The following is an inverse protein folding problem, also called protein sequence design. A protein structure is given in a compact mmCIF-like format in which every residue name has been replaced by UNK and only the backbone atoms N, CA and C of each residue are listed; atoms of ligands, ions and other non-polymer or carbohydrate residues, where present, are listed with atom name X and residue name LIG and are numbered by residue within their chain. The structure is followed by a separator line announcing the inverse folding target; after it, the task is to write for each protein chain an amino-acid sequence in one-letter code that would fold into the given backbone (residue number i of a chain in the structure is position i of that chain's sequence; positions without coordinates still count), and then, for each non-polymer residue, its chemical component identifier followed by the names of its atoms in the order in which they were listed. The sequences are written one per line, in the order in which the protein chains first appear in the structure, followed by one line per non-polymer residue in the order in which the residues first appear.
data_IF_575532683378
#
_entry.id   IF_575532683378
#
_cell.length_a   1.000
_cell.length_b   1.000
_cell.length_c   1.000
_cell.angle_alpha   90.00
_cell.angle_beta   90.00
_cell.angle_gamma   90.00
#
_symmetry.space_group_name_H-M   'P 1'
#
loop_
_entity.id
_entity.type
_entity.pdbx_description
1 polymer ?
#
# COMPACT_ATOMS: atom_id res chain seq x y z
N UNK A 1 43.76 0.12 38.46
CA UNK A 1 43.04 -0.14 37.00
C UNK A 1 43.80 -0.56 35.96
N UNK A 2 43.66 -2.03 35.37
CA UNK A 2 44.19 -2.19 34.41
C UNK A 2 43.95 -1.94 33.20
N UNK A 3 44.97 -1.21 31.89
CA UNK A 3 44.78 -1.32 30.76
C UNK A 3 43.32 -2.32 30.33
N UNK A 4 43.79 -3.00 30.65
CA UNK A 4 42.42 -4.32 29.61
C UNK A 4 41.15 -3.70 30.57
N UNK A 5 40.76 -3.43 31.58
CA UNK A 5 39.53 -2.90 31.95
C UNK A 5 38.75 -1.27 31.19
N UNK A 6 39.91 -0.95 31.26
CA UNK A 6 39.63 0.53 29.86
C UNK A 6 39.34 0.35 28.68
N UNK A 7 39.56 -0.98 27.88
CA UNK A 7 39.50 -1.30 26.97
C UNK A 7 38.16 -2.32 26.95
N UNK A 8 38.02 -3.02 27.82
CA UNK A 8 36.33 -3.62 28.05
C UNK A 8 35.11 -2.87 28.09
N UNK A 9 35.90 -1.18 29.03
CA UNK A 9 34.54 -0.57 28.92
C UNK A 9 34.07 0.54 27.94
N UNK A 10 35.26 0.70 27.31
CA UNK A 10 35.00 1.09 25.78
C UNK A 10 34.83 0.72 24.95
N UNK A 11 35.15 -0.37 24.81
CA UNK A 11 35.49 -1.26 23.28
C UNK A 11 34.17 -1.92 23.35
N UNK A 12 33.40 -3.17 24.88
CA UNK A 12 32.36 -3.09 24.26
C UNK A 12 31.02 -2.24 24.20
N UNK A 13 30.61 -1.14 24.81
CA UNK A 13 29.90 -0.36 24.13
C UNK A 13 30.14 0.25 23.22
N UNK A 14 31.17 0.48 22.54
CA UNK A 14 31.49 0.64 21.36
C UNK A 14 31.10 0.15 19.91
N UNK A 15 31.41 -1.17 19.92
CA UNK A 15 30.74 -2.16 19.62
C UNK A 15 29.18 -2.33 19.66
N UNK A 16 28.18 -2.35 20.40
CA UNK A 16 27.23 -2.84 20.77
C UNK A 16 26.29 -1.26 19.85
N UNK A 17 26.97 0.27 19.99
CA UNK A 17 26.32 1.05 19.65
C UNK A 17 26.63 1.06 17.93
N UNK A 18 27.70 -0.01 17.61
CA UNK A 18 28.07 -0.21 15.83
C UNK A 18 26.71 -1.06 15.22
N UNK A 19 26.66 -2.37 16.22
CA UNK A 19 25.70 -2.97 15.64
C UNK A 19 24.25 -2.39 15.79
N UNK A 20 23.71 -1.78 16.95
CA UNK A 20 22.15 -0.92 17.10
C UNK A 20 22.69 0.43 15.93
N UNK A 21 23.76 1.17 15.32
CA UNK A 21 23.20 1.92 14.58
C UNK A 21 22.93 0.96 13.16
N UNK A 22 23.89 0.15 12.63
CA UNK A 22 24.03 -0.90 12.04
C UNK A 22 22.52 -1.70 11.49
N UNK A 23 22.02 -1.85 12.85
CA UNK A 23 20.48 -2.63 12.38
C UNK A 23 19.59 -1.23 12.39
N UNK A 24 19.60 -0.36 12.47
CA UNK A 24 18.74 1.07 12.73
C UNK A 24 18.85 1.47 11.27
N UNK A 25 19.93 1.77 10.59
CA UNK A 25 20.11 1.77 9.22
C UNK A 25 19.17 0.72 8.04
N UNK A 26 19.13 -0.38 8.52
CA UNK A 26 18.49 -1.64 7.58
C UNK A 26 17.52 -1.17 7.84
N UNK A 27 17.12 -1.29 8.97
CA UNK A 27 15.07 -0.90 9.54
C UNK A 27 14.57 -0.08 8.43
N UNK A 28 15.26 1.47 8.92
CA UNK A 28 15.19 2.54 8.40
C UNK A 28 14.53 2.14 6.31
N UNK A 29 15.60 1.82 5.64
CA UNK A 29 15.99 1.33 4.54
C UNK A 29 14.72 0.52 4.17
N UNK A 30 14.18 -0.32 4.80
CA UNK A 30 13.40 -1.24 4.74
C UNK A 30 12.20 -0.65 4.64
N UNK A 31 12.14 0.28 5.70
CA UNK A 31 10.84 0.84 6.00
C UNK A 31 10.56 2.15 5.25
N UNK A 32 11.94 2.60 4.41
CA UNK A 32 11.35 3.48 3.03
C UNK A 32 11.03 2.85 1.39
N UNK A 33 11.69 1.62 1.69
CA UNK A 33 11.16 0.47 0.33
C UNK A 33 9.99 0.15 0.21
N UNK A 34 9.73 -0.32 1.64
CA UNK A 34 8.17 -0.56 2.31
C UNK A 34 6.86 0.72 1.87
N UNK A 35 7.25 1.92 2.26
CA UNK A 35 6.73 2.97 1.66
C UNK A 35 6.26 3.18 0.32
N UNK A 36 7.68 3.51 -0.17
CA UNK A 36 7.67 3.88 -1.66
C UNK A 36 6.68 2.12 -2.22
N UNK A 37 6.93 1.00 -2.34
CA UNK A 37 6.16 -0.25 -2.52
C UNK A 37 4.76 -0.08 -2.16
N UNK A 38 4.56 0.43 -1.62
CA UNK A 38 2.82 0.81 -0.75
C UNK A 38 2.20 1.90 -1.33
N UNK A 39 2.82 2.78 -1.92
CA UNK A 39 2.45 4.02 -2.88
C UNK A 39 2.16 3.55 -3.82
N UNK A 40 3.47 2.37 -4.96
CA UNK A 40 3.17 2.21 -5.83
C UNK A 40 2.14 1.40 -6.12
N UNK A 41 1.55 0.83 -5.37
CA UNK A 41 0.55 -0.44 -5.20
C UNK A 41 -0.92 0.47 -5.34
N UNK A 42 -0.58 1.47 -4.04
CA UNK A 42 -1.79 2.32 -4.36
C UNK A 42 -2.07 3.20 -5.79
N UNK A 43 -1.09 3.94 -6.25
CA UNK A 43 -0.96 3.90 -7.77
C UNK A 43 -1.79 2.86 -8.62
N UNK A 44 -0.96 2.08 -8.92
CA UNK A 44 -1.62 0.66 -9.70
C UNK A 44 -2.91 0.31 -9.58
N UNK A 45 -3.66 -0.16 -7.66
CA UNK A 45 -4.90 -0.42 -7.79
C UNK A 45 -6.26 1.24 -8.06
N UNK A 46 -5.35 2.33 -7.73
CA UNK A 46 -6.50 3.94 -8.66
C UNK A 46 -6.67 3.35 -9.81
N UNK A 47 -5.26 2.93 -10.63
CA UNK A 47 -5.35 3.30 -12.23
C UNK A 47 -6.58 2.59 -12.53
N UNK A 48 -6.17 0.89 -12.26
CA UNK A 48 -7.26 -0.37 -12.53
C UNK A 48 -8.53 0.14 -12.27
N UNK A 49 -9.23 0.69 -10.68
CA UNK A 49 -10.62 0.98 -10.68
C UNK A 49 -10.67 2.09 -11.43
N UNK A 50 -10.06 3.06 -11.89
CA UNK A 50 -10.84 3.92 -13.37
C UNK A 50 -10.79 3.42 -14.28
N UNK A 51 -10.01 2.86 -14.70
CA UNK A 51 -10.24 1.77 -15.97
C UNK A 51 -11.20 1.12 -16.27
N UNK A 52 -11.77 0.20 -15.02
CA UNK A 52 -12.84 -0.31 -14.56
C UNK A 52 -14.09 0.17 -14.94
N UNK A 53 -14.13 1.54 -13.83
CA UNK A 53 -15.37 2.52 -13.90
C UNK A 53 -15.43 3.10 -15.46
N UNK A 54 -14.41 3.53 -16.21
CA UNK A 54 -14.92 3.96 -17.46
C UNK A 54 -14.97 3.50 -18.49
N UNK A 55 -14.93 1.48 -18.27
CA UNK A 55 -15.04 0.85 -19.15
C UNK A 55 -16.82 0.08 -19.15
N UNK A 56 -17.22 -0.24 -17.65
CA UNK A 56 -18.70 -0.27 -17.59
C UNK A 56 -19.36 0.75 -17.27
N UNK A 57 -18.95 2.20 -17.06
CA UNK A 57 -20.04 3.11 -17.29
C UNK A 57 -20.38 3.46 -18.69
N UNK A 58 -19.06 3.04 -19.94
CA UNK A 58 -19.27 3.15 -21.16
C UNK A 58 -20.32 2.33 -21.59
N UNK A 59 -20.45 0.86 -20.92
CA UNK A 59 -21.11 -0.12 -21.18
C UNK A 59 -22.59 0.12 -20.66
N UNK A 60 -22.73 0.90 -19.76
CA UNK A 60 -23.96 0.67 -19.01
C UNK A 60 -24.35 0.12 -17.61
N UNK A 61 -23.66 -0.58 -17.50
CA UNK A 61 -23.80 -2.21 -16.78
C UNK A 61 -22.84 -2.54 -16.26
N UNK A 62 -22.40 -3.09 -15.02
CA UNK A 62 -21.28 -3.77 -14.28
C UNK A 62 -21.83 -4.92 -13.69
N UNK A 63 -21.51 -6.28 -14.71
CA UNK A 63 -21.94 -7.64 -14.05
C UNK A 63 -21.25 -7.79 -12.98
N UNK A 64 -22.02 -8.96 -12.36
CA UNK A 64 -21.51 -9.35 -10.91
C UNK A 64 -20.12 -9.35 -10.44
N UNK A 65 -19.21 -10.18 -10.97
CA UNK A 65 -17.87 -10.49 -11.21
C UNK A 65 -16.64 -8.88 -11.16
N UNK A 66 -17.43 -8.20 -11.78
CA UNK A 66 -16.83 -7.06 -12.48
C UNK A 66 -17.04 -6.39 -11.20
N UNK A 67 -18.23 -6.29 -10.19
CA UNK A 67 -18.42 -5.00 -9.16
C UNK A 67 -17.83 -6.21 -7.86
N UNK A 68 -17.13 -7.24 -7.63
CA UNK A 68 -16.87 -7.93 -6.84
C UNK A 68 -15.13 -7.33 -6.98
N UNK A 69 -14.54 -7.28 -8.09
CA UNK A 69 -13.29 -7.19 -8.54
C UNK A 69 -13.12 -5.90 -8.31
N UNK A 70 -13.95 -5.02 -8.28
CA UNK A 70 -13.84 -3.85 -8.09
C UNK A 70 -13.84 -3.19 -6.62
N UNK A 71 -14.95 -3.55 -5.70
CA UNK A 71 -14.94 -4.17 -4.68
C UNK A 71 -13.71 -4.14 -3.80
N UNK A 72 -13.11 -5.39 -4.29
CA UNK A 72 -11.99 -6.08 -3.72
C UNK A 72 -10.55 -5.38 -4.13
N UNK A 73 -10.43 -4.63 -5.42
CA UNK A 73 -9.30 -3.37 -5.41
C UNK A 73 -9.65 -2.19 -4.61
N UNK A 74 -10.87 -1.70 -4.03
CA UNK A 74 -11.07 -0.60 -3.24
C UNK A 74 -10.38 -0.99 -2.05
N UNK A 75 -10.76 -2.23 -1.63
CA UNK A 75 -11.16 -2.88 0.03
C UNK A 75 -9.09 -2.13 0.25
N UNK A 76 -8.26 -3.15 -0.91
CA UNK A 76 -7.13 -3.03 -0.64
C UNK A 76 -6.41 -1.20 -0.83
N UNK A 77 -7.23 -1.09 -1.97
CA UNK A 77 -6.95 0.65 -2.00
C UNK A 77 -7.00 1.49 -0.39
N UNK A 78 -7.95 1.08 0.15
CA UNK A 78 -8.46 1.81 1.11
C UNK A 78 -7.42 1.31 2.12
N UNK A 79 -6.71 0.24 2.44
CA UNK A 79 -5.90 -0.24 3.41
C UNK A 79 -5.08 -0.11 3.24
N UNK A 80 -4.50 0.64 2.41
CA UNK A 80 -3.19 1.23 1.92
C UNK A 80 -2.70 2.72 2.47
N UNK A 81 -3.71 3.24 2.92
CA UNK A 81 -3.94 4.90 3.25
C UNK A 81 -4.58 6.04 2.74
N UNK A 82 -5.40 6.67 3.16
CA UNK A 82 -6.70 7.26 2.58
C UNK A 82 -6.66 8.33 2.20
N UNK A 83 -7.33 9.01 1.13
CA UNK A 83 -7.30 10.45 1.03
C UNK A 83 -8.94 10.48 0.33
N UNK A 84 -10.07 9.57 0.00
CA UNK A 84 -11.12 9.45 0.08
C UNK A 84 -11.59 9.37 -1.10
N UNK A 85 -10.37 10.13 -2.02
CA UNK A 85 -10.51 10.06 -3.63
C UNK A 85 -11.72 9.27 -4.35
N UNK A 86 -11.36 7.80 -4.33
CA UNK A 86 -11.84 6.76 -4.46
C UNK A 86 -13.17 6.20 -4.22
N UNK A 87 -14.06 6.97 -2.97
CA UNK A 87 -14.78 6.97 -2.82
C UNK A 87 -16.28 6.88 -3.94
N UNK A 88 -15.88 8.31 -4.13
CA UNK A 88 -16.76 8.51 -4.52
C UNK A 88 -17.51 7.82 -6.19
N UNK A 89 -16.30 7.12 -6.58
CA UNK A 89 -16.02 6.40 -7.85
C UNK A 89 -16.09 5.02 -7.65
N UNK A 90 -16.40 4.70 -5.94
CA UNK A 90 -16.70 3.68 -5.78
C UNK A 90 -18.25 3.30 -5.72
N UNK A 91 -19.18 4.61 -5.27
CA UNK A 91 -20.13 4.67 -5.02
C UNK A 91 -21.12 4.45 -6.14
N UNK A 92 -20.48 5.40 -7.11
CA UNK A 92 -21.14 5.33 -8.66
C UNK A 92 -20.97 4.26 -9.54
N UNK A 93 -19.95 2.85 -8.83
CA UNK A 93 -19.40 2.28 -9.65
C UNK A 93 -20.44 1.07 -9.10
N UNK A 94 -20.97 0.92 -8.46
CA UNK A 94 -22.10 0.12 -7.28
C UNK A 94 -23.53 0.52 -7.77
N UNK A 95 -23.92 1.68 -8.47
CA UNK A 95 -25.23 2.32 -8.90
C UNK A 95 -25.40 1.63 -9.83
N UNK A 96 -24.18 1.45 -10.99
CA UNK A 96 -24.75 0.65 -11.83
C UNK A 96 -25.51 -0.37 -11.86
N UNK A 97 -26.59 -1.13 -12.94
CA UNK A 97 -26.90 -1.99 -12.80
C UNK A 97 -26.11 -3.01 -13.43
N UNK A 98 -26.41 -4.41 -12.28
CA UNK A 98 -25.32 -5.66 -12.99
C UNK A 98 -26.38 -6.67 -14.01
N UNK A 99 -27.13 -6.53 -14.23
CA UNK A 99 -27.80 -6.82 -15.68
C UNK A 99 -27.58 -5.97 -16.93
N UNK A 100 -27.43 -6.45 -18.41
CA UNK A 100 -26.98 -5.66 -19.08
C UNK A 100 -28.37 -5.15 -20.15
N UNK A 101 -28.49 -4.02 -20.40
CA UNK A 101 -29.75 -3.33 -21.24
C UNK A 101 -29.90 -4.50 -21.92
N UNK A 102 -31.05 -4.43 -21.85
CA UNK A 102 -31.89 -5.95 -22.72
C UNK A 102 -32.03 -5.36 -24.21
N UNK A 103 -31.00 -5.87 -25.24
CA UNK A 103 -31.24 -5.53 -26.60
C UNK A 103 -32.60 -5.76 -27.64
#
# INVERSE_FOLDING_TARGET
MTVYQWLCLIGVPALIAGVFKYLHGLIKRNMEDSKALKAGIQALLRSQMISDFNKYTEKGFAPIYARESFENCWKQYHSLGVNGVMDDLHKKFLELPTEAPDE
#
